data_IF_305381103985
#
_entry.id   IF_305381103985
#
_cell.length_a   1.000
_cell.length_b   1.000
_cell.length_c   1.000
_cell.angle_alpha   90.00
_cell.angle_beta   90.00
_cell.angle_gamma   90.00
#
_symmetry.space_group_name_H-M   'P 1'
#
loop_
_entity.id
_entity.type
_entity.pdbx_description
1 polymer ?
#
# COMPACT_ATOMS: atom_id res chain seq x y z
N UNK A 1 -1.92 -2.44 4.82
CA UNK A 1 -1.06 -1.86 5.34
C UNK A 1 0.13 -1.59 4.44
N UNK A 2 0.40 -1.81 3.53
CA UNK A 2 1.36 -1.04 2.59
C UNK A 2 0.95 -0.75 1.73
N UNK A 3 -0.12 -1.33 0.99
CA UNK A 3 -0.98 -0.06 0.07
C UNK A 3 -1.38 0.83 0.54
N UNK A 4 -1.69 1.06 1.43
CA UNK A 4 -2.57 2.23 2.10
C UNK A 4 -1.36 3.28 2.55
N UNK A 5 -0.32 2.63 3.31
CA UNK A 5 0.59 3.55 4.21
C UNK A 5 2.01 3.80 3.39
N UNK A 6 1.71 3.20 2.18
CA UNK A 6 3.17 3.10 1.76
C UNK A 6 4.12 4.41 1.35
N UNK A 7 5.29 4.44 1.19
CA UNK A 7 6.37 3.60 1.36
C UNK A 7 6.28 3.11 3.03
N UNK A 8 6.63 2.06 3.66
CA UNK A 8 6.28 1.76 5.06
C UNK A 8 7.59 0.77 4.87
N UNK A 9 7.99 0.76 6.08
CA UNK A 9 9.10 -0.40 6.66
C UNK A 9 8.76 -1.89 6.61
N UNK A 10 9.36 -3.44 6.98
CA UNK A 10 8.88 -4.31 7.58
C UNK A 10 8.62 -4.23 8.96
N UNK A 11 9.71 -3.41 9.76
CA UNK A 11 9.56 -3.19 10.80
C UNK A 11 8.12 -1.95 11.65
N UNK A 12 7.51 -1.49 10.65
CA UNK A 12 6.07 -0.85 10.93
C UNK A 12 5.18 -2.19 10.89
N UNK A 13 5.64 -2.85 9.68
CA UNK A 13 4.01 -3.65 9.65
C UNK A 13 3.95 -5.18 10.57
N UNK A 14 5.09 -4.71 11.38
CA UNK A 14 5.15 -6.03 12.20
C UNK A 14 4.84 -5.61 13.40
N UNK A 15 4.93 -4.15 13.77
CA UNK A 15 4.59 -3.83 14.80
C UNK A 15 3.18 -3.15 14.66
N UNK A 16 2.36 -3.07 13.65
CA UNK A 16 0.65 -2.79 13.54
C UNK A 16 0.35 -3.74 13.46
N UNK A 17 0.70 -4.85 13.11
CA UNK A 17 0.33 -6.30 12.87
C UNK A 17 0.67 -7.22 14.42
N UNK A 18 0.85 -6.45 15.40
CA UNK A 18 1.53 -7.38 16.53
C UNK A 18 2.65 -8.92 16.41
N UNK A 19 2.65 -8.93 15.21
CA UNK A 19 3.61 -10.14 14.74
C UNK A 19 4.63 -10.33 13.49
N UNK A 20 5.41 -11.12 13.64
CA UNK A 20 6.59 -11.40 12.52
C UNK A 20 5.50 -12.15 11.52
N UNK A 21 6.54 -10.54 10.45
CA UNK A 21 5.83 -10.39 8.93
C UNK A 21 6.44 -10.68 8.08
N UNK A 22 7.29 -11.28 7.95
CA UNK A 22 8.97 -11.38 7.38
C UNK A 22 8.66 -12.50 6.56
N UNK A 23 7.47 -13.40 6.40
CA UNK A 23 7.47 -14.45 5.98
C UNK A 23 6.47 -14.11 4.69
N UNK A 24 5.19 -12.70 5.20
CA UNK A 24 4.27 -12.49 4.39
C UNK A 24 4.79 -11.60 3.73
N UNK A 25 5.88 -10.64 3.76
CA UNK A 25 6.52 -9.63 3.06
C UNK A 25 7.11 -10.57 2.05
N UNK A 26 8.39 -11.41 2.44
CA UNK A 26 9.00 -12.46 1.64
C UNK A 26 7.81 -12.87 0.43
N UNK A 27 7.18 -13.53 0.52
CA UNK A 27 5.69 -14.16 -0.49
C UNK A 27 5.33 -12.74 -1.32
N UNK A 28 4.72 -12.13 -0.52
CA UNK A 28 4.75 -10.43 -1.73
C UNK A 28 5.52 -10.00 -2.35
N UNK A 29 6.99 -9.98 -2.21
CA UNK A 29 8.53 -9.93 -2.88
C UNK A 29 8.44 -10.85 -4.12
N UNK A 30 8.15 -11.98 -3.65
CA UNK A 30 8.03 -12.98 -4.26
C UNK A 30 7.43 -13.47 -5.42
N UNK A 31 5.82 -12.70 -5.24
CA UNK A 31 5.05 -13.09 -6.10
C UNK A 31 4.78 -11.53 -7.24
N UNK A 32 5.84 -10.46 -7.08
CA UNK A 32 6.49 -9.09 -7.47
C UNK A 32 5.12 -8.32 -7.54
N UNK A 33 4.32 -8.73 -6.30
CA UNK A 33 3.38 -7.60 -5.11
C UNK A 33 3.27 -6.39 -5.18
N UNK A 34 4.95 -6.31 -4.36
CA UNK A 34 4.95 -5.04 -3.54
C UNK A 34 6.77 -5.62 -4.42
N UNK A 35 7.49 -4.26 -3.91
CA UNK A 35 9.19 -3.80 -4.10
C UNK A 35 9.17 -3.62 -3.30
N UNK A 36 10.48 -2.92 -3.30
CA UNK A 36 11.58 -2.49 -2.20
C UNK A 36 11.24 -0.66 -2.60
N UNK A 37 10.52 -0.02 -1.57
CA UNK A 37 10.86 1.51 -2.50
C UNK A 37 12.20 2.41 -2.31
N UNK A 38 13.05 1.40 -1.69
CA UNK A 38 14.28 2.33 -1.21
C UNK A 38 14.33 2.28 0.10
N UNK A 39 14.74 3.37 0.89
CA UNK A 39 15.21 3.29 2.71
C UNK A 39 14.49 4.53 3.38
N UNK A 40 13.94 4.25 4.45
CA UNK A 40 13.33 4.91 4.75
C UNK A 40 14.24 6.24 5.99
N UNK A 41 14.56 7.25 5.99
CA UNK A 41 15.34 8.60 6.91
C UNK A 41 14.85 8.15 8.00
N UNK A 42 14.79 6.95 8.69
CA UNK A 42 14.76 6.14 10.51
C UNK A 42 15.72 6.18 10.87
N UNK A 43 16.06 5.68 12.44
CA UNK A 43 17.01 5.63 12.94
C UNK A 43 17.26 3.56 12.28
N UNK A 44 17.96 3.52 12.08
CA UNK A 44 18.42 2.45 11.31
C UNK A 44 18.29 2.23 9.70
N UNK A 45 18.17 2.79 9.10
CA UNK A 45 17.55 2.76 7.96
C UNK A 45 16.99 1.75 7.18
N UNK A 46 15.71 1.72 7.42
CA UNK A 46 15.39 0.92 7.64
C UNK A 46 14.55 -0.18 5.77
N UNK A 47 15.09 -0.88 4.94
CA UNK A 47 14.05 -0.92 3.49
C UNK A 47 12.68 -0.52 3.48
N UNK A 48 12.46 -0.16 2.88
CA UNK A 48 10.80 0.43 2.87
C UNK A 48 9.88 -0.31 1.23
N UNK A 49 8.68 -0.58 1.17
CA UNK A 49 8.19 -1.57 0.59
C UNK A 49 6.69 -0.64 0.06
N UNK A 50 6.99 -0.30 -1.27
CA UNK A 50 5.24 -0.17 -2.17
C UNK A 50 4.77 -1.26 -2.73
N UNK A 51 3.78 -1.63 -3.21
CA UNK A 51 3.16 -1.68 -4.38
C UNK A 51 3.39 -1.96 -5.53
N UNK A 52 3.17 -2.74 -6.14
CA UNK A 52 3.72 -2.62 -7.65
C UNK A 52 2.71 -2.26 -8.75
N UNK A 53 2.47 -2.27 -10.47
CA UNK A 53 1.63 -2.24 -10.84
C UNK A 53 1.09 -3.79 -11.14
N UNK A 54 1.21 -4.75 -10.58
CA UNK A 54 1.58 -5.71 -10.57
C UNK A 54 0.11 -6.27 -9.50
N UNK A 55 0.40 -5.73 -8.78
CA UNK A 55 -0.45 -5.55 -7.38
C UNK A 55 -2.18 -5.03 -8.50
N UNK A 56 -1.94 -3.83 -8.99
CA UNK A 56 -2.50 -2.87 -9.46
C UNK A 56 -4.00 -4.29 -10.48
N UNK A 57 -3.10 -4.48 -11.12
CA UNK A 57 -3.58 -5.76 -12.31
C UNK A 57 -4.54 -6.75 -11.41
N UNK A 58 -3.43 -7.39 -10.83
CA UNK A 58 -3.95 -8.41 -9.81
C UNK A 58 -5.55 -8.39 -9.09
N UNK A 59 -5.32 -7.22 -8.76
CA UNK A 59 -6.90 -6.57 -7.70
C UNK A 59 -7.46 -6.16 -8.36
N UNK A 60 -7.44 -6.00 -10.08
CA UNK A 60 -8.27 -5.48 -11.01
C UNK A 60 -8.50 -3.89 -10.97
N UNK A 61 -7.33 -2.99 -9.97
CA UNK A 61 -7.28 -1.28 -9.83
C UNK A 61 -6.67 -0.98 -10.75
N UNK A 62 -7.06 0.85 -11.02
CA UNK A 62 -6.68 1.20 -12.27
C UNK A 62 -5.64 1.84 -11.61
N UNK A 63 -5.26 2.24 -10.00
CA UNK A 63 -4.86 3.67 -9.26
C UNK A 63 -4.81 2.89 -7.77
N UNK A 64 -4.29 3.31 -6.96
CA UNK A 64 -3.68 3.38 -5.65
C UNK A 64 -4.99 3.83 -5.08
N UNK A 65 -5.67 5.08 -5.28
CA UNK A 65 -6.78 6.25 -5.55
C UNK A 65 -7.66 4.87 -5.03
N UNK A 66 -8.33 3.61 -5.93
CA UNK A 66 -9.42 3.02 -6.06
C UNK A 66 -9.41 2.00 -4.95
N UNK A 67 -8.49 1.93 -3.80
CA UNK A 67 -8.25 1.22 -2.73
C UNK A 67 -9.53 2.03 -2.28
N UNK A 68 -10.19 0.22 -1.57
CA UNK A 68 -11.64 0.89 -0.68
C UNK A 68 -10.71 1.73 0.56
N UNK A 69 -11.75 2.18 1.31
CA UNK A 69 -11.17 3.23 2.71
C UNK A 69 -11.12 1.94 3.54
N UNK A 70 -9.55 2.50 4.37
CA UNK A 70 -9.42 1.41 5.70
C UNK A 70 -10.29 1.96 6.71
N UNK A 71 -11.23 0.71 7.22
CA UNK A 71 -12.36 1.15 8.22
C UNK A 71 -11.85 2.03 9.11
N UNK A 72 -12.73 3.12 9.13
CA UNK A 72 -12.14 3.91 10.45
C UNK A 72 -12.44 5.60 9.95
N UNK A 73 -12.24 5.88 8.98
CA UNK A 73 -12.51 7.11 8.25
C UNK A 73 -13.87 6.80 7.46
N UNK A 74 -15.31 7.28 7.79
CA UNK A 74 -15.84 7.61 6.56
C UNK A 74 -15.80 8.50 5.71
N UNK A 75 -14.73 7.95 4.87
CA UNK A 75 -14.41 9.59 3.37
C UNK A 75 -15.85 9.38 2.74
N UNK A 76 -16.50 10.38 3.15
CA UNK A 76 -17.52 11.31 2.09
C UNK A 76 -16.98 11.01 0.28
N UNK A 77 -17.31 10.06 -0.30
CA UNK A 77 -17.47 9.92 -1.68
C UNK A 77 -17.47 11.07 -2.36
N UNK A 78 -16.91 12.49 -2.18
CA UNK A 78 -17.60 13.46 -2.85
C UNK A 78 -16.62 13.17 -4.37
N UNK A 79 -17.43 12.27 -5.18
CA UNK A 79 -17.21 11.87 -6.43
C UNK A 79 -17.96 13.21 -7.07
N UNK A 80 -17.47 14.22 -7.11
CA UNK A 80 -18.03 14.89 -8.46
C UNK A 80 -17.79 14.58 -9.89
N UNK A 81 -19.26 14.88 -10.22
CA UNK A 81 -19.20 14.20 -11.77
C UNK A 81 -19.33 15.22 -12.34
N UNK A 82 -18.09 15.61 -13.50
CA UNK A 82 -17.99 16.95 -14.19
C UNK A 82 -18.66 16.78 -15.02
N UNK A 83 -19.64 17.57 -14.75
CA UNK A 83 -20.97 17.56 -16.01
C UNK A 83 -20.18 18.57 -17.29
N UNK A 84 -19.64 17.63 -18.00
CA UNK A 84 -19.71 18.50 -19.27
C UNK A 84 -20.94 18.70 -20.53
N UNK A 85 -21.39 19.66 -20.15
CA UNK A 85 -22.19 19.72 -21.70
C UNK A 85 -22.86 20.96 -22.11
N UNK A 86 -22.75 21.71 -23.71
CA UNK A 86 -23.62 22.59 -23.98
C UNK A 86 -22.94 24.13 -23.92
#
# INVERSE_FOLDING_TARGET
MIAYNQPVSRAFIEQVRGVDSSSSVSGLLEKGLIEEAGRLDLPGRPVSFRTTDTFLRVFGLSSLADLPPVHGQETETNASPTESEG
#
